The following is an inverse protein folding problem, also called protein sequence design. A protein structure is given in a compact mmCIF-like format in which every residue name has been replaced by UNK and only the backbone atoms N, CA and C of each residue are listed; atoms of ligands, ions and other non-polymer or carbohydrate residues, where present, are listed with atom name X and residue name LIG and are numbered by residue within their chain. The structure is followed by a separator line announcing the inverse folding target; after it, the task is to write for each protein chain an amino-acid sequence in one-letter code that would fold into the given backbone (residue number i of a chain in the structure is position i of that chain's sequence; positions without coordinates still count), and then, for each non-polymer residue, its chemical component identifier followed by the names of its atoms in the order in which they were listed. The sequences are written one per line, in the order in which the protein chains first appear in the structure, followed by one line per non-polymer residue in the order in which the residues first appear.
data_IF_965408819003
#
_entry.id   IF_965408819003
#
_cell.length_a   1.000
_cell.length_b   1.000
_cell.length_c   1.000
_cell.angle_alpha   90.00
_cell.angle_beta   90.00
_cell.angle_gamma   90.00
#
_symmetry.space_group_name_H-M   'P 1'
#
loop_
_entity.id
_entity.type
_entity.pdbx_description
1 polymer ?
#
# COMPACT_ATOMS: atom_id res chain seq x y z
N UNK A 1 -1.88 9.94 48.63
CA UNK A 1 -0.88 8.96 47.28
C UNK A 1 -1.74 9.00 46.26
N UNK A 2 -1.13 10.02 45.17
CA UNK A 2 -1.95 9.86 43.96
C UNK A 2 -0.38 9.57 42.82
N UNK A 3 -0.79 8.61 42.38
CA UNK A 3 0.30 7.91 41.61
C UNK A 3 0.48 8.64 39.97
N UNK A 4 1.21 9.33 39.18
CA UNK A 4 1.10 10.12 38.34
C UNK A 4 0.68 9.69 36.79
N UNK A 5 -0.53 10.17 36.53
CA UNK A 5 -0.92 9.36 35.53
C UNK A 5 -0.07 9.83 34.28
N UNK A 6 1.03 9.03 33.46
CA UNK A 6 1.50 9.42 31.94
C UNK A 6 0.28 9.54 31.33
N UNK A 7 0.58 10.81 31.00
CA UNK A 7 -0.63 11.34 29.92
C UNK A 7 -0.03 10.62 28.26
N UNK A 8 1.32 10.43 28.10
CA UNK A 8 1.62 10.52 26.76
C UNK A 8 1.65 8.71 26.28
N UNK A 9 1.15 7.94 27.36
CA UNK A 9 0.42 7.05 27.48
C UNK A 9 -0.55 6.53 26.84
N UNK A 10 -1.52 7.50 27.72
CA UNK A 10 -2.58 7.46 27.06
C UNK A 10 -3.43 8.30 25.55
N UNK A 11 -2.62 9.32 25.38
CA UNK A 11 -2.37 9.88 23.48
C UNK A 11 -1.72 8.70 22.87
N UNK A 12 -1.09 8.22 23.28
CA UNK A 12 -0.69 6.90 22.03
C UNK A 12 -1.47 5.81 22.12
N UNK A 13 -2.58 5.45 23.41
CA UNK A 13 -3.38 4.62 22.92
C UNK A 13 -4.74 4.81 22.48
N UNK A 14 -5.07 6.43 22.79
CA UNK A 14 -5.61 7.07 21.56
C UNK A 14 -5.69 7.07 20.44
N UNK A 15 -4.28 7.67 19.73
CA UNK A 15 -3.69 7.56 18.55
C UNK A 15 -4.02 6.09 18.04
N UNK A 16 -3.48 4.82 18.61
CA UNK A 16 -3.36 3.47 18.21
C UNK A 16 -5.32 2.97 18.16
N UNK A 17 -6.05 3.55 18.66
CA UNK A 17 -7.28 2.94 18.77
C UNK A 17 -8.03 4.16 17.20
N UNK A 18 -7.77 4.79 16.70
CA UNK A 18 -8.47 5.80 16.28
C UNK A 18 -7.73 5.57 14.90
N UNK A 19 -6.54 4.79 14.46
CA UNK A 19 -5.49 3.88 13.47
C UNK A 19 -6.40 3.20 13.23
N UNK A 20 -6.62 2.07 14.34
CA UNK A 20 -7.56 0.91 13.72
C UNK A 20 -8.67 1.47 13.54
N UNK A 21 -9.74 1.92 13.80
CA UNK A 21 -11.00 2.20 13.68
C UNK A 21 -11.11 2.69 11.81
N UNK A 22 -9.90 3.94 11.90
CA UNK A 22 -9.45 4.37 10.44
C UNK A 22 -8.96 3.00 9.16
N UNK A 23 -8.70 1.62 10.46
CA UNK A 23 -8.39 0.60 8.99
C UNK A 23 -9.26 -0.48 8.53
N UNK A 24 -10.59 -0.10 9.66
CA UNK A 24 -11.42 -1.19 9.99
C UNK A 24 -12.06 -0.30 8.66
N UNK A 25 -12.60 0.98 8.96
CA UNK A 25 -13.57 1.78 8.36
C UNK A 25 -13.02 1.72 6.59
N UNK A 26 -11.80 2.05 6.31
CA UNK A 26 -10.94 1.71 5.08
C UNK A 26 -11.17 0.00 4.25
N UNK A 27 -11.27 -0.78 5.42
CA UNK A 27 -11.57 -2.22 4.73
C UNK A 27 -12.80 -2.38 4.42
N UNK A 28 -13.65 -1.87 4.78
CA UNK A 28 -15.13 -1.71 4.89
C UNK A 28 -15.69 -1.04 3.48
N UNK A 29 -14.73 0.25 3.44
CA UNK A 29 -15.45 0.85 2.44
C UNK A 29 -14.94 0.63 1.24
N UNK A 30 -13.73 0.50 0.90
CA UNK A 30 -12.90 0.08 -0.06
C UNK A 30 -12.80 -1.47 -0.90
N UNK A 31 -13.09 -2.44 0.65
CA UNK A 31 -13.03 -3.91 0.03
C UNK A 31 -11.52 -4.37 0.37
N UNK A 32 -10.21 -3.30 0.04
CA UNK A 32 -9.02 -3.89 -0.20
C UNK A 32 -8.18 -2.88 0.53
N UNK A 33 -7.07 -3.03 1.46
CA UNK A 33 -6.64 -2.67 2.25
C UNK A 33 -5.12 -1.81 1.18
N UNK A 34 -4.43 -0.55 1.97
CA UNK A 34 -3.81 -0.13 1.37
C UNK A 34 -2.23 -1.24 1.03
N UNK A 35 -1.96 -2.05 1.74
CA UNK A 35 -0.60 -3.28 1.40
C UNK A 35 -1.29 -3.80 0.61
N UNK A 36 -2.53 -4.32 0.32
CA UNK A 36 -2.89 -4.61 -1.12
C UNK A 36 -3.10 -4.53 -2.24
N UNK A 37 -3.51 -3.10 -1.85
CA UNK A 37 -3.54 -1.79 -3.38
C UNK A 37 -1.83 -1.99 -3.83
N UNK A 38 -0.89 -1.66 -2.54
CA UNK A 38 0.27 -1.47 -3.03
C UNK A 38 1.26 -2.90 -3.81
N UNK A 39 0.52 -4.07 -2.81
CA UNK A 39 0.86 -5.23 -3.84
C UNK A 39 0.87 -5.60 -5.10
N UNK A 40 -0.39 -5.20 -5.03
CA UNK A 40 -1.21 -5.50 -6.32
C UNK A 40 -0.44 -4.69 -7.49
N UNK A 41 -0.24 -3.53 -7.34
CA UNK A 41 0.46 -2.70 -8.06
C UNK A 41 2.13 -2.84 -8.42
N UNK A 42 2.71 -3.49 -7.38
CA UNK A 42 4.04 -4.21 -7.44
C UNK A 42 3.72 -4.97 -8.50
N UNK A 43 2.92 -5.72 -8.08
CA UNK A 43 2.79 -6.87 -9.48
C UNK A 43 2.30 -6.56 -10.55
N UNK A 44 1.57 -5.61 -11.47
CA UNK A 44 1.63 -4.76 -12.08
C UNK A 44 2.69 -4.25 -12.68
N UNK A 45 3.61 -3.42 -11.94
CA UNK A 45 4.55 -3.11 -12.64
C UNK A 45 6.05 -4.03 -13.07
N UNK A 46 5.74 -5.21 -12.39
CA UNK A 46 6.03 -6.55 -12.70
C UNK A 46 5.97 -6.79 -14.09
N UNK A 47 4.84 -7.36 -14.19
CA UNK A 47 4.06 -7.80 -15.19
C UNK A 47 4.17 -6.74 -16.43
N UNK A 48 4.44 -5.40 -16.24
CA UNK A 48 4.88 -4.45 -16.86
C UNK A 48 6.02 -4.52 -17.84
N UNK A 49 7.06 -4.78 -17.05
CA UNK A 49 8.51 -4.95 -17.05
C UNK A 49 8.70 -6.04 -18.03
N UNK A 50 8.23 -6.95 -17.59
CA UNK A 50 8.55 -8.23 -18.57
C UNK A 50 7.54 -8.28 -19.63
N UNK A 51 6.81 -7.66 -19.88
CA UNK A 51 5.89 -7.37 -20.99
C UNK A 51 6.70 -6.29 -21.73
N UNK A 52 7.23 -5.40 -21.77
CA UNK A 52 7.71 -4.43 -22.06
C UNK A 52 9.40 -4.78 -22.61
N UNK A 53 10.17 -6.06 -22.19
CA UNK A 53 11.36 -6.30 -22.37
C UNK A 53 11.22 -7.36 -23.11
N UNK A 54 10.09 -8.23 -23.33
CA UNK A 54 9.58 -9.13 -24.46
C UNK A 54 9.24 -8.85 -25.37
N UNK A 55 8.78 -7.11 -25.78
CA UNK A 55 8.64 -6.54 -26.76
C UNK A 55 9.58 -6.29 -27.57
N UNK A 56 9.66 -6.95 -29.12
CA UNK A 56 10.21 -7.15 -29.83
C UNK A 56 9.63 -5.61 -30.47
N UNK A 57 10.81 -4.77 -30.18
CA UNK A 57 10.59 -3.52 -30.98
C UNK A 57 10.50 -4.22 -33.15
N UNK A 58 9.04 -4.10 -32.74
CA UNK A 58 8.97 -3.54 -34.31
C UNK A 58 9.55 -2.33 -35.06
N UNK A 59 10.63 -3.06 -35.64
CA UNK A 59 11.44 -1.77 -36.22
C UNK A 59 11.66 -3.06 -37.48
N UNK A 60 11.05 -2.91 -38.68
CA UNK A 60 11.61 -3.53 -39.79
C UNK A 60 12.64 -2.66 -40.15
N UNK A 61 13.91 -2.46 -39.37
CA UNK A 61 14.91 -2.02 -40.36
C UNK A 61 15.26 -2.97 -41.55
N UNK A 62 14.95 -1.93 -42.34
CA UNK A 62 15.22 -2.62 -43.98
C UNK A 62 16.22 -3.43 -44.42
N UNK A 63 15.95 -4.50 -45.32
CA UNK A 63 17.03 -5.58 -45.85
C UNK A 63 18.05 -4.24 -46.58
N UNK A 64 19.05 -4.77 -46.23
CA UNK A 64 20.25 -4.07 -47.28
C UNK A 64 20.22 -5.16 -48.33
#
# INVERSE_FOLDING_TARGET
MSDPVNLNKFRKARAKAEKEQKAKENRAKFGRTKVQKQLDKSRADKFSRLTEGHRLKDTPEGDG
#
